data_IF_267602486214
#
_entry.id   IF_267602486214
#
_cell.length_a   1.000
_cell.length_b   1.000
_cell.length_c   1.000
_cell.angle_alpha   90.00
_cell.angle_beta   90.00
_cell.angle_gamma   90.00
#
_symmetry.space_group_name_H-M   'P 1'
#
loop_
_entity.id
_entity.type
_entity.pdbx_description
1 polymer ?
#
# COMPACT_ATOMS: atom_id res chain seq x y z
N UNK A 1 18.89 81.03 0.40
CA UNK A 1 19.15 81.38 -0.63
C UNK A 1 19.45 82.93 -0.01
N UNK A 2 21.07 83.37 -0.60
CA UNK A 2 21.30 84.86 -0.27
C UNK A 2 20.55 85.76 -1.59
N UNK A 3 19.87 86.81 -0.72
CA UNK A 3 19.35 87.77 -1.67
C UNK A 3 20.44 88.43 -2.47
N UNK A 4 20.63 88.79 -3.72
CA UNK A 4 21.33 89.49 -4.64
C UNK A 4 20.37 91.10 -4.84
N UNK A 5 20.87 91.79 -3.98
CA UNK A 5 20.93 92.91 -4.05
C UNK A 5 21.05 94.05 -4.98
N UNK A 6 20.53 93.50 -5.96
CA UNK A 6 20.35 94.56 -7.25
C UNK A 6 19.28 95.45 -7.14
N UNK A 7 18.82 96.47 -7.16
CA UNK A 7 17.80 97.57 -7.61
C UNK A 7 17.28 97.33 -8.96
N UNK A 8 16.24 96.83 -9.17
CA UNK A 8 15.17 96.76 -10.17
C UNK A 8 15.02 98.12 -10.83
N UNK A 9 15.63 98.05 -12.24
CA UNK A 9 15.94 98.96 -13.13
C UNK A 9 14.73 99.10 -14.58
N UNK A 10 13.81 98.96 -14.48
CA UNK A 10 13.20 99.58 -15.92
C UNK A 10 11.75 99.80 -15.13
N UNK A 11 11.56 101.51 -15.23
CA UNK A 11 10.00 102.06 -15.38
C UNK A 11 8.46 101.28 -15.14
N UNK A 12 8.56 100.21 -16.48
CA UNK A 12 7.72 99.70 -16.69
C UNK A 12 7.07 98.69 -15.95
N UNK A 13 8.17 98.23 -15.18
CA UNK A 13 8.12 96.73 -14.07
C UNK A 13 8.13 97.50 -12.60
N UNK A 14 8.01 97.96 -12.46
CA UNK A 14 7.69 98.78 -10.98
C UNK A 14 6.83 98.42 -10.16
N UNK A 15 5.63 98.13 -10.20
CA UNK A 15 4.36 97.32 -10.17
C UNK A 15 5.00 96.16 -9.22
N UNK A 16 5.56 95.00 -10.17
CA UNK A 16 5.93 94.00 -9.90
C UNK A 16 7.13 93.65 -9.15
N UNK A 17 7.97 94.38 -9.14
CA UNK A 17 9.40 95.00 -8.46
C UNK A 17 8.88 95.23 -7.43
N UNK A 18 7.87 96.06 -6.81
CA UNK A 18 7.22 96.53 -5.57
C UNK A 18 6.87 95.04 -4.65
N UNK A 19 5.94 94.78 -5.76
CA UNK A 19 5.42 93.18 -4.75
C UNK A 19 6.52 92.02 -4.81
N UNK A 20 7.89 91.62 -5.45
CA UNK A 20 8.40 91.24 -4.71
C UNK A 20 9.35 91.38 -3.72
N UNK A 21 9.99 92.69 -3.48
CA UNK A 21 10.51 93.64 -2.74
C UNK A 21 9.63 93.58 -1.47
N UNK A 22 8.83 93.34 -1.56
CA UNK A 22 7.96 94.06 0.06
C UNK A 22 7.21 92.19 0.21
N UNK A 23 6.80 91.69 0.08
CA UNK A 23 6.09 90.23 -0.36
C UNK A 23 6.41 89.59 -1.23
N UNK A 24 7.38 89.14 -1.59
CA UNK A 24 7.60 87.58 -2.15
C UNK A 24 6.74 86.67 -2.22
N UNK A 25 6.95 86.24 -1.16
CA UNK A 25 5.78 85.36 -0.35
C UNK A 25 4.67 84.77 -0.15
N UNK A 26 4.28 86.28 -0.30
CA UNK A 26 2.28 86.73 -1.16
C UNK A 26 2.12 86.52 -2.37
N UNK A 27 3.35 87.12 -3.47
CA UNK A 27 2.99 86.72 -4.93
C UNK A 27 3.96 85.43 -5.29
N UNK A 28 4.62 85.21 -5.21
CA UNK A 28 5.17 83.88 -5.68
C UNK A 28 4.52 82.14 -4.64
N UNK A 29 4.12 82.39 -3.80
CA UNK A 29 3.61 81.15 -2.72
C UNK A 29 2.42 80.54 -3.27
N UNK A 30 1.44 81.09 -4.30
CA UNK A 30 0.60 80.47 -5.14
C UNK A 30 0.99 79.58 -5.76
N UNK A 31 1.83 80.37 -6.81
CA UNK A 31 2.47 79.60 -8.34
C UNK A 31 3.56 78.82 -7.48
N UNK A 32 4.30 78.69 -6.57
CA UNK A 32 5.22 77.85 -5.87
C UNK A 32 4.77 76.15 -5.23
N UNK A 33 3.53 76.93 -4.74
CA UNK A 33 2.35 75.59 -4.18
C UNK A 33 1.88 75.05 -5.40
N UNK A 34 1.30 75.49 -5.97
CA UNK A 34 1.01 75.10 -7.39
C UNK A 34 1.58 74.22 -8.37
N UNK A 35 3.19 74.62 -8.43
CA UNK A 35 3.97 73.78 -9.06
C UNK A 35 4.47 72.22 -8.10
N UNK A 36 4.63 72.83 -7.07
CA UNK A 36 4.49 71.72 -6.10
C UNK A 36 3.85 70.07 -6.42
N UNK A 37 2.19 71.32 -6.02
CA UNK A 37 1.25 69.72 -6.15
C UNK A 37 0.99 69.48 -7.87
N UNK A 38 1.14 69.72 -8.44
CA UNK A 38 1.23 69.63 -10.07
C UNK A 38 2.29 68.39 -10.16
N UNK A 39 3.46 68.70 -9.50
CA UNK A 39 4.57 67.96 -9.57
C UNK A 39 4.56 66.67 -8.55
N UNK A 40 3.58 66.69 -7.54
CA UNK A 40 3.62 65.75 -6.73
C UNK A 40 1.82 64.76 -7.74
N UNK A 41 1.46 65.56 -8.15
CA UNK A 41 0.38 64.28 -8.61
C UNK A 41 0.29 63.65 -10.07
N UNK A 42 1.54 64.68 -10.52
CA UNK A 42 2.48 63.75 -11.88
C UNK A 42 3.49 62.61 -11.41
N UNK A 43 4.17 62.46 -10.47
CA UNK A 43 4.64 61.78 -10.02
C UNK A 43 4.43 60.69 -9.43
N UNK A 44 2.61 60.90 -8.57
CA UNK A 44 2.00 59.82 -8.25
C UNK A 44 1.49 59.01 -9.35
N UNK A 45 1.57 60.01 -10.49
CA UNK A 45 -0.02 59.32 -11.21
C UNK A 45 1.20 58.64 -12.26
N UNK A 46 2.34 58.97 -12.74
CA UNK A 46 3.65 57.94 -13.14
C UNK A 46 4.43 56.67 -12.39
N UNK A 47 4.02 56.72 -11.02
CA UNK A 47 4.39 55.81 -10.46
C UNK A 47 3.17 54.89 -10.44
N UNK A 48 2.08 55.38 -10.28
CA UNK A 48 0.93 54.21 -9.59
C UNK A 48 1.09 53.65 -11.44
N UNK A 49 1.01 54.28 -12.73
CA UNK A 49 1.22 53.71 -13.85
C UNK A 49 2.17 52.57 -14.21
N UNK A 50 3.51 53.25 -13.76
CA UNK A 50 4.39 52.20 -13.50
C UNK A 50 5.08 50.79 -12.95
N UNK A 51 3.72 51.72 -11.53
CA UNK A 51 4.08 49.94 -10.56
C UNK A 51 3.03 49.40 -11.07
N UNK A 52 1.28 49.97 -12.00
CA UNK A 52 0.44 48.80 -12.60
C UNK A 52 0.97 48.17 -13.73
N UNK A 53 2.02 48.47 -14.23
CA UNK A 53 2.54 48.13 -15.16
C UNK A 53 3.92 46.88 -14.97
N UNK A 54 4.56 47.13 -13.99
CA UNK A 54 5.52 46.02 -13.40
C UNK A 54 4.78 44.82 -12.82
N UNK A 55 3.56 45.36 -11.73
CA UNK A 55 2.67 44.35 -11.55
C UNK A 55 1.87 43.32 -12.53
N UNK A 56 1.61 43.76 -13.66
CA UNK A 56 1.10 43.12 -14.81
C UNK A 56 1.72 42.31 -15.50
N UNK A 57 3.64 42.62 -15.57
CA UNK A 57 4.38 42.02 -16.52
C UNK A 57 5.16 40.72 -15.31
N UNK A 58 5.36 41.16 -13.81
CA UNK A 58 5.61 40.09 -12.54
C UNK A 58 4.35 39.09 -12.92
N UNK A 59 2.76 39.24 -12.86
CA UNK A 59 1.85 37.95 -12.73
C UNK A 59 2.16 37.25 -14.00
N UNK A 60 2.26 37.55 -15.35
CA UNK A 60 2.53 36.30 -16.31
C UNK A 60 3.55 35.54 -15.91
N UNK A 61 4.81 35.86 -15.60
CA UNK A 61 6.00 35.35 -14.93
C UNK A 61 6.14 34.25 -13.44
N UNK A 62 5.42 34.25 -12.72
CA UNK A 62 4.53 33.62 -12.15
C UNK A 62 3.75 32.57 -12.13
N UNK A 63 2.84 32.91 -13.29
CA UNK A 63 1.82 32.10 -13.69
C UNK A 63 2.61 30.76 -14.40
N UNK A 64 3.67 31.15 -15.51
CA UNK A 64 4.49 30.38 -16.18
C UNK A 64 5.42 28.99 -15.13
N UNK A 65 5.70 29.94 -13.71
CA UNK A 65 6.42 28.89 -12.77
C UNK A 65 5.78 27.98 -12.32
N UNK A 66 4.51 28.60 -12.11
CA UNK A 66 3.35 27.51 -11.35
C UNK A 66 2.84 26.67 -12.31
N UNK A 67 2.96 26.85 -13.56
CA UNK A 67 2.26 25.93 -14.10
C UNK A 67 3.31 24.32 -14.41
N UNK A 68 4.84 24.80 -14.05
CA UNK A 68 5.86 23.98 -14.32
C UNK A 68 5.64 23.17 -13.19
N UNK A 69 5.71 23.71 -11.81
CA UNK A 69 5.34 23.27 -10.52
C UNK A 69 4.40 22.61 -10.40
N UNK A 70 3.07 22.81 -10.97
CA UNK A 70 1.95 22.08 -11.07
C UNK A 70 2.08 21.16 -11.73
N UNK A 71 2.49 20.74 -13.35
CA UNK A 71 2.63 19.81 -14.32
C UNK A 71 3.35 18.80 -13.09
N UNK A 72 4.83 19.20 -12.66
CA UNK A 72 5.44 17.88 -12.08
C UNK A 72 4.82 17.61 -11.14
N UNK A 73 4.15 17.90 -10.29
CA UNK A 73 3.23 17.20 -9.17
C UNK A 73 2.12 16.57 -9.68
N UNK A 74 1.63 16.97 -10.63
CA UNK A 74 0.67 15.88 -11.28
C UNK A 74 1.17 14.45 -12.19
N UNK A 75 2.23 14.84 -12.45
CA UNK A 75 2.81 13.59 -13.07
C UNK A 75 3.59 12.93 -12.10
N UNK A 76 4.14 12.95 -10.85
CA UNK A 76 4.25 12.31 -9.83
C UNK A 76 3.04 12.18 -8.98
N UNK A 77 2.01 12.40 -8.89
CA UNK A 77 0.71 12.14 -8.39
C UNK A 77 0.41 10.90 -8.91
N UNK A 78 0.91 10.81 -10.65
CA UNK A 78 0.07 9.93 -11.31
C UNK A 78 1.28 8.45 -11.61
N UNK A 79 2.50 8.81 -11.34
CA UNK A 79 3.39 7.65 -11.19
C UNK A 79 3.30 7.02 -9.70
N UNK A 80 2.88 7.61 -8.36
CA UNK A 80 2.24 6.95 -7.25
C UNK A 80 0.79 6.84 -7.53
N UNK A 81 0.04 7.08 -8.35
CA UNK A 81 -0.87 6.23 -8.26
C UNK A 81 -1.02 4.75 -9.29
N UNK A 82 -0.12 4.90 -10.87
CA UNK A 82 0.26 3.80 -11.02
C UNK A 82 1.18 2.70 -10.49
N UNK A 83 1.90 3.64 -9.53
CA UNK A 83 2.63 2.42 -8.44
C UNK A 83 1.43 1.93 -7.65
N UNK A 84 0.96 2.29 -7.16
CA UNK A 84 -0.04 1.75 -6.01
C UNK A 84 -1.20 1.27 -6.80
N UNK A 85 -1.78 0.73 -8.21
CA UNK A 85 -2.44 -0.35 -8.91
C UNK A 85 -1.59 -1.16 -8.90
N UNK A 86 -0.45 -0.63 -9.43
CA UNK A 86 0.10 -2.37 -9.52
C UNK A 86 1.17 -3.13 -8.74
N UNK A 87 0.99 -2.62 -7.45
CA UNK A 87 1.59 -2.76 -6.27
C UNK A 87 0.06 -3.76 -5.88
N UNK A 88 -0.80 -3.14 -5.70
CA UNK A 88 -2.16 -4.05 -5.65
C UNK A 88 -2.42 -5.11 -6.20
N UNK A 89 -2.32 -5.05 -7.63
CA UNK A 89 -2.22 -6.29 -8.59
C UNK A 89 -1.48 -7.20 -8.33
N UNK A 90 0.09 -7.07 -7.52
CA UNK A 90 0.52 -8.05 -7.61
C UNK A 90 0.66 -8.70 -6.02
N UNK A 91 0.06 -8.05 -5.25
CA UNK A 91 0.08 -8.30 -4.09
C UNK A 91 -1.11 -9.80 -4.01
N UNK A 92 -2.45 -8.92 -4.90
CA UNK A 92 -3.45 -10.00 -5.03
C UNK A 92 -3.53 -11.37 -5.67
N UNK A 93 -2.57 -11.30 -6.77
CA UNK A 93 -2.08 -12.65 -7.32
C UNK A 93 -1.25 -13.20 -6.17
N UNK A 94 -0.29 -12.44 -5.77
CA UNK A 94 0.59 -13.29 -4.70
C UNK A 94 -0.23 -14.08 -3.87
N UNK A 95 -0.83 -13.33 -3.08
CA UNK A 95 -1.91 -13.87 -2.06
C UNK A 95 -2.81 -15.11 -2.37
N UNK A 96 -3.65 -14.86 -3.58
CA UNK A 96 -4.01 -16.53 -4.20
C UNK A 96 -3.15 -17.51 -4.39
N UNK A 97 -1.92 -17.32 -4.85
CA UNK A 97 -1.07 -18.06 -5.30
C UNK A 97 -0.52 -18.87 -4.01
N UNK A 98 0.10 -18.20 -2.88
CA UNK A 98 0.51 -18.90 -1.70
C UNK A 98 -0.65 -19.44 -0.97
N UNK A 99 -1.96 -18.91 -1.11
CA UNK A 99 -2.80 -19.74 -0.53
C UNK A 99 -3.40 -20.84 -0.93
N UNK A 100 -3.23 -20.75 -2.78
CA UNK A 100 -3.51 -22.67 -3.67
C UNK A 100 -2.61 -23.04 -3.43
N UNK A 101 -1.15 -22.53 -2.69
CA UNK A 101 0.37 -23.58 -2.56
C UNK A 101 0.08 -23.88 -1.11
N UNK A 102 -0.45 -23.61 0.35
CA UNK A 102 -0.95 -23.94 1.53
C UNK A 102 -1.36 -24.61 1.20
N UNK A 103 -2.88 -24.83 0.79
CA UNK A 103 -3.70 -25.66 0.66
C UNK A 103 -3.06 -26.86 0.16
N UNK A 104 -2.58 -26.78 -0.94
CA UNK A 104 -1.69 -28.18 -1.57
C UNK A 104 -0.91 -28.52 -0.89
N UNK A 105 -0.11 -27.89 0.27
CA UNK A 105 0.71 -28.70 1.32
C UNK A 105 -0.08 -28.72 2.13
N UNK A 106 -0.92 -28.48 2.53
CA UNK A 106 -1.94 -28.87 3.84
C UNK A 106 -2.57 -30.31 3.57
N UNK A 107 -3.43 -30.37 1.86
CA UNK A 107 -3.59 -32.16 1.53
C UNK A 107 -2.54 -33.07 1.56
N UNK A 108 -1.47 -32.54 0.80
CA UNK A 108 -0.53 -33.64 1.07
C UNK A 108 -0.04 -33.94 2.49
N UNK A 109 0.40 -33.43 3.19
CA UNK A 109 0.90 -33.43 4.42
C UNK A 109 -0.73 -34.20 5.26
N UNK A 110 -1.47 -33.74 4.99
CA UNK A 110 -2.96 -34.36 5.59
C UNK A 110 -3.02 -35.92 5.13
N UNK A 111 -2.99 -36.70 3.78
CA UNK A 111 -2.85 -37.33 3.17
C UNK A 111 -1.65 -38.25 3.98
N UNK A 112 -0.75 -37.78 3.68
CA UNK A 112 0.29 -38.92 4.50
C UNK A 112 0.33 -39.25 5.75
N UNK A 113 -0.40 -37.99 6.52
CA UNK A 113 -0.86 -38.19 8.14
C UNK A 113 -2.03 -39.44 8.13
N UNK A 114 -2.93 -39.44 7.34
CA UNK A 114 -3.77 -40.77 7.16
C UNK A 114 -3.37 -41.84 7.20
N UNK A 115 -2.72 -41.59 6.05
CA UNK A 115 -1.52 -43.14 5.35
C UNK A 115 -0.89 -43.77 6.55
N UNK A 116 -0.55 -42.95 7.06
CA UNK A 116 0.68 -43.44 8.37
C UNK A 116 -0.31 -44.07 9.68
N UNK A 117 -1.28 -42.92 10.39
CA UNK A 117 -2.58 -43.26 11.05
C UNK A 117 -3.18 -44.57 10.41
N UNK A 118 -3.86 -44.49 9.11
CA UNK A 118 -4.49 -46.23 8.93
C UNK A 118 -3.19 -47.50 8.78
N UNK A 119 -2.25 -47.11 8.80
CA UNK A 119 -0.83 -47.97 8.83
C UNK A 119 -0.75 -48.47 10.14
N UNK A 120 -0.99 -47.47 11.06
CA UNK A 120 -0.43 -48.02 12.86
C UNK A 120 -1.12 -48.50 13.33
N UNK A 121 -2.48 -47.64 13.02
CA UNK A 121 -3.64 -48.02 14.10
C UNK A 121 -4.54 -49.70 13.18
N UNK A 122 -4.54 -50.21 12.26
CA UNK A 122 -5.24 -51.25 11.80
C UNK A 122 -4.31 -51.55 10.49
N UNK A 123 -3.34 -51.69 10.78
CA UNK A 123 -2.03 -52.32 10.09
C UNK A 123 -2.43 -52.39 8.23
N UNK A 124 -2.80 -50.83 7.84
CA UNK A 124 -3.66 -51.13 6.69
C UNK A 124 -2.56 -50.33 5.51
N UNK A 125 -2.20 -51.26 4.68
CA UNK A 125 -0.97 -50.58 3.26
C UNK A 125 -2.27 -50.79 1.90
N UNK A 126 -3.07 -51.31 2.11
CA UNK A 126 -4.49 -51.06 0.75
C UNK A 126 -5.81 -51.20 1.64
N UNK A 127 -6.82 -50.92 0.67
CA UNK A 127 -8.39 -51.00 1.14
C UNK A 127 -8.90 -51.56 -0.52
N UNK A 128 -9.54 -53.08 -0.04
CA UNK A 128 -9.69 -54.01 -1.51
C UNK A 128 -8.70 -54.15 -2.60
N UNK A 129 -7.49 -54.40 -1.99
CA UNK A 129 -6.37 -54.24 -2.82
C UNK A 129 -5.56 -53.38 -3.73
N UNK A 130 -6.48 -52.10 -3.12
CA UNK A 130 -5.80 -51.00 -4.10
C UNK A 130 -5.08 -50.34 -3.02
N UNK A 131 -3.60 -49.43 -2.82
CA UNK A 131 -2.93 -48.71 -2.43
C UNK A 131 -3.68 -47.33 -1.66
N UNK A 132 -3.12 -46.96 -0.42
CA UNK A 132 -4.08 -45.90 0.28
C UNK A 132 -3.87 -45.11 -0.33
N UNK A 133 -2.25 -44.26 -1.43
CA UNK A 133 -2.28 -43.34 -1.78
C UNK A 133 -2.95 -43.04 -3.14
N UNK A 134 -3.90 -43.84 -3.26
CA UNK A 134 -4.63 -43.95 -4.71
C UNK A 134 -6.19 -43.74 -4.32
N UNK A 135 -6.54 -44.34 -2.57
CA UNK A 135 -8.01 -44.00 -2.00
C UNK A 135 -7.95 -42.57 -1.53
N UNK A 136 -7.12 -42.27 -1.07
CA UNK A 136 -7.12 -41.03 -0.05
C UNK A 136 -6.91 -39.92 -0.80
N UNK A 137 -7.75 -38.81 -0.82
CA UNK A 137 -7.29 -38.14 -1.33
C UNK A 137 -8.46 -36.45 -0.76
N UNK A 138 -8.34 -35.20 -1.11
CA UNK A 138 -8.20 -34.19 -0.81
C UNK A 138 -10.03 -33.99 -0.08
N UNK A 139 -10.93 -35.21 -0.55
CA UNK A 139 -12.04 -34.95 -0.03
C UNK A 139 -12.65 -36.12 1.01
N UNK A 140 -11.36 -36.93 1.16
CA UNK A 140 -11.82 -37.99 2.30
C UNK A 140 -10.69 -37.84 3.67
N UNK A 141 -9.78 -37.64 3.51
CA UNK A 141 -8.67 -37.94 4.29
C UNK A 141 -8.80 -37.30 5.36
N UNK A 142 -9.67 -36.46 5.45
CA UNK A 142 -10.10 -35.60 7.03
C UNK A 142 -11.56 -35.81 7.36
N UNK A 143 -12.52 -36.87 7.11
CA UNK A 143 -13.79 -37.07 6.75
C UNK A 143 -13.69 -38.69 7.79
N UNK A 144 -13.97 -38.32 9.13
CA UNK A 144 -14.25 -39.59 10.12
C UNK A 144 -15.18 -40.55 9.20
N UNK A 145 -16.08 -40.05 8.87
CA UNK A 145 -17.35 -40.92 8.75
C UNK A 145 -16.66 -41.94 7.24
N UNK A 146 -16.32 -41.39 6.08
CA UNK A 146 -15.69 -41.86 4.94
C UNK A 146 -14.41 -42.62 5.35
N UNK A 147 -13.53 -42.53 6.48
CA UNK A 147 -12.60 -43.39 6.61
C UNK A 147 -13.30 -44.52 7.44
N UNK A 148 -14.21 -44.31 8.47
CA UNK A 148 -14.32 -45.44 9.13
C UNK A 148 -15.11 -46.52 8.46
N UNK A 149 -15.87 -45.99 7.16
CA UNK A 149 -16.90 -46.75 6.19
C UNK A 149 -16.00 -47.26 5.52
N UNK A 150 -14.71 -47.20 4.95
CA UNK A 150 -13.13 -47.54 4.10
C UNK A 150 -13.06 -48.86 5.04
N UNK A 151 -12.40 -48.48 6.08
CA UNK A 151 -12.31 -49.60 7.15
C UNK A 151 -13.12 -50.37 7.62
N UNK A 152 -14.06 -49.87 7.51
CA UNK A 152 -15.52 -51.19 7.91
C UNK A 152 -15.26 -52.08 6.71
N UNK A 153 -15.09 -51.59 5.59
CA UNK A 153 -15.51 -52.15 4.55
C UNK A 153 -14.47 -53.82 3.99
N UNK A 154 -13.17 -52.95 4.51
CA UNK A 154 -12.02 -53.91 4.32
C UNK A 154 -12.25 -54.93 5.66
N UNK A 155 -12.29 -54.53 7.20
CA UNK A 155 -12.99 -55.32 8.01
C UNK A 155 -13.93 -56.70 7.40
N UNK A 156 -14.67 -56.30 6.74
CA UNK A 156 -15.85 -57.20 6.37
C UNK A 156 -15.35 -57.76 5.10
N UNK A 157 -14.69 -57.10 3.85
CA UNK A 157 -13.99 -57.75 3.34
C UNK A 157 -12.98 -59.02 3.85
N UNK A 158 -12.24 -58.98 5.16
CA UNK A 158 -10.95 -59.68 5.06
C UNK A 158 -11.29 -60.78 6.23
N UNK A 159 -12.13 -59.96 7.39
CA UNK A 159 -12.43 -61.00 8.60
C UNK A 159 -13.49 -61.50 8.91
N UNK A 160 -14.49 -61.19 7.92
CA UNK A 160 -15.65 -62.18 7.79
C UNK A 160 -16.06 -63.55 7.41
N UNK A 161 -14.68 -63.20 5.90
CA UNK A 161 -14.99 -64.27 5.24
C UNK A 161 -14.01 -65.45 5.52
N UNK A 162 -13.16 -65.62 6.48
CA UNK A 162 -12.38 -66.35 7.04
C UNK A 162 -12.05 -66.00 8.79
N UNK A 163 -12.68 -66.69 9.83
CA UNK A 163 -12.66 -66.32 11.11
C UNK A 163 -11.61 -66.58 11.76
N UNK A 164 -10.52 -67.55 11.30
CA UNK A 164 -9.37 -68.20 11.54
C UNK A 164 -8.25 -67.35 10.76
N UNK A 165 -8.39 -66.02 10.20
CA UNK A 165 -7.14 -65.38 9.71
C UNK A 165 -7.02 -64.40 10.60
N UNK A 166 -6.17 -65.09 11.99
CA UNK A 166 -5.65 -63.88 12.66
C UNK A 166 -4.38 -63.42 12.85
N UNK A 167 -3.99 -63.34 11.47
CA UNK A 167 -2.95 -62.75 10.72
C UNK A 167 -2.72 -61.45 10.22
N UNK A 168 -4.31 -61.39 10.24
CA UNK A 168 -4.48 -59.70 9.90
C UNK A 168 -4.49 -58.56 10.92
N UNK A 169 -3.79 -57.55 11.56
CA UNK A 169 -4.31 -56.81 12.84
C UNK A 169 -5.42 -55.99 13.04
N UNK A 170 -6.28 -55.94 11.32
CA UNK A 170 -7.51 -55.85 11.45
C UNK A 170 -8.61 -56.14 12.02
N UNK A 171 -8.60 -57.90 11.95
CA UNK A 171 -9.25 -58.97 12.47
C UNK A 171 -9.60 -58.52 14.04
N UNK A 172 -8.37 -58.30 14.72
CA UNK A 172 -8.34 -58.20 15.90
C UNK A 172 -8.93 -56.97 17.05
N UNK A 173 -9.81 -56.25 15.98
CA UNK A 173 -10.82 -55.32 16.39
C UNK A 173 -12.48 -55.89 16.31
N UNK A 174 -12.22 -57.66 16.61
CA UNK A 174 -13.73 -58.52 16.51
C UNK A 174 -13.86 -58.48 18.23
N UNK A 175 -15.34 -57.89 18.10
CA UNK A 175 -15.98 -58.08 19.60
C UNK A 175 -17.02 -59.37 19.60
N UNK A 176 -17.71 -59.59 20.21
CA UNK A 176 -18.48 -60.36 20.49
C UNK A 176 -19.87 -60.17 19.64
N UNK A 177 -19.82 -58.75 19.26
CA UNK A 177 -21.28 -58.12 18.76
C UNK A 177 -20.25 -57.18 17.59
N UNK A 178 -21.06 -57.38 16.65
CA UNK A 178 -20.36 -56.62 15.38
C UNK A 178 -20.74 -54.78 15.85
N UNK A 179 -22.02 -54.61 16.19
CA UNK A 179 -21.99 -53.34 16.79
C UNK A 179 -20.63 -52.83 17.86
N UNK A 180 -20.05 -53.69 18.55
CA UNK A 180 -19.06 -53.13 19.63
C UNK A 180 -17.80 -53.23 18.47
N UNK A 181 -17.61 -53.74 17.21
CA UNK A 181 -16.48 -53.72 16.25
C UNK A 181 -16.34 -52.60 15.80
N UNK A 182 -17.58 -52.70 15.16
CA UNK A 182 -17.82 -51.23 14.27
C UNK A 182 -17.82 -49.79 14.79
N UNK A 183 -17.94 -49.71 16.12
CA UNK A 183 -17.71 -48.83 17.20
C UNK A 183 -16.25 -47.81 17.51
N UNK A 184 -15.78 -49.77 17.42
CA UNK A 184 -13.83 -49.19 17.74
C UNK A 184 -13.56 -48.87 16.06
N UNK A 185 -14.06 -49.70 15.19
CA UNK A 185 -13.42 -49.28 13.89
C UNK A 185 -13.60 -47.66 13.94
N UNK A 186 -14.93 -47.14 14.04
CA UNK A 186 -15.30 -45.50 13.79
C UNK A 186 -14.56 -45.21 14.36
N UNK A 187 -14.55 -45.23 15.55
CA UNK A 187 -13.69 -44.26 16.99
C UNK A 187 -12.22 -43.98 16.46
N UNK A 188 -11.18 -45.49 16.06
CA UNK A 188 -10.05 -44.74 15.94
C UNK A 188 -9.62 -44.47 14.38
N UNK A 189 -10.91 -44.83 13.51
CA UNK A 189 -10.59 -43.72 12.14
C UNK A 189 -11.09 -42.68 12.19
N UNK A 190 -12.14 -41.98 13.20
CA UNK A 190 -11.89 -40.63 13.52
C UNK A 190 -10.85 -40.35 13.90
N UNK A 191 -10.29 -40.74 15.00
CA UNK A 191 -8.54 -40.32 15.20
C UNK A 191 -8.31 -40.13 14.21
N UNK A 192 -7.62 -41.02 13.40
CA UNK A 192 -7.12 -40.34 12.10
C UNK A 192 -7.58 -39.13 11.31
N UNK A 193 -9.09 -39.60 10.98
CA UNK A 193 -8.94 -37.73 10.62
C UNK A 193 -8.88 -36.67 10.76
N UNK A 194 -9.22 -36.84 12.87
CA UNK A 194 -8.98 -35.71 13.22
C UNK A 194 -7.43 -35.29 13.33
N UNK A 195 -6.49 -35.92 13.49
CA UNK A 195 -4.84 -35.77 13.15
C UNK A 195 -4.58 -35.78 11.97
N UNK A 196 -5.01 -36.69 11.04
CA UNK A 196 -4.82 -36.19 9.29
C UNK A 196 -5.47 -34.61 9.08
N UNK A 197 -6.51 -34.28 9.65
CA UNK A 197 -7.27 -32.87 9.53
C UNK A 197 -6.14 -31.29 10.03
N UNK A 198 -5.93 -32.15 11.51
CA UNK A 198 -4.91 -31.09 12.59
C UNK A 198 -3.25 -30.95 11.74
N UNK A 199 -2.50 -31.83 10.85
CA UNK A 199 -1.15 -32.24 10.31
C UNK A 199 -1.86 -30.73 9.22
N UNK A 200 -3.00 -31.51 8.32
CA UNK A 200 -2.92 -30.67 7.35
C UNK A 200 -3.15 -28.90 7.48
N UNK A 201 -4.25 -28.27 8.69
CA UNK A 201 -3.93 -27.43 9.06
C UNK A 201 -2.68 -26.86 9.53
N UNK A 202 -1.58 -27.13 10.40
CA UNK A 202 -0.52 -26.82 10.98
C UNK A 202 0.25 -26.51 9.67
N UNK A 203 0.14 -27.44 8.54
CA UNK A 203 0.89 -27.28 7.02
C UNK A 203 0.45 -26.11 6.82
N UNK A 204 -0.81 -26.19 6.00
CA UNK A 204 -1.57 -24.29 5.50
C UNK A 204 -0.91 -23.54 6.30
N UNK A 205 -0.69 -22.99 7.43
CA UNK A 205 -0.36 -22.59 8.28
C UNK A 205 1.35 -22.38 8.26
N UNK A 206 2.18 -23.04 8.65
CA UNK A 206 3.49 -22.87 8.28
C UNK A 206 3.79 -22.44 6.94
N UNK A 207 2.96 -22.74 6.02
CA UNK A 207 3.42 -21.59 4.00
C UNK A 207 2.68 -21.10 3.87
N UNK A 208 1.56 -20.67 4.81
CA UNK A 208 1.04 -19.10 5.08
C UNK A 208 2.53 -18.01 5.47
N UNK A 209 2.81 -18.55 6.92
CA UNK A 209 4.07 -17.69 7.45
C UNK A 209 5.46 -18.23 6.87
N UNK A 210 5.92 -18.95 6.15
CA UNK A 210 6.69 -18.82 5.02
C UNK A 210 6.58 -17.98 3.99
N UNK A 211 5.50 -18.06 3.17
CA UNK A 211 5.13 -16.85 2.02
C UNK A 211 5.10 -15.54 2.95
N UNK A 212 4.45 -15.39 3.83
CA UNK A 212 4.79 -13.72 4.57
C UNK A 212 5.90 -13.10 5.36
N UNK A 213 6.99 -14.17 5.21
CA UNK A 213 8.10 -13.59 5.66
C UNK A 213 8.98 -13.65 4.12
N UNK A 214 8.64 -14.19 3.50
CA UNK A 214 9.24 -13.79 2.22
C UNK A 214 8.93 -12.21 1.37
N UNK A 215 7.68 -12.08 1.35
CA UNK A 215 7.01 -10.81 0.61
C UNK A 215 7.30 -9.15 1.69
N UNK A 216 7.98 -10.03 3.22
CA UNK A 216 8.58 -8.54 4.30
C UNK A 216 9.97 -7.88 3.51
N UNK A 217 10.84 -9.02 3.15
CA UNK A 217 11.67 -8.30 2.65
C UNK A 217 11.76 -7.59 1.37
N UNK A 218 10.74 -8.19 0.44
CA UNK A 218 10.62 -6.88 -1.21
C UNK A 218 9.80 -5.49 -0.47
N UNK A 219 9.29 -5.60 0.68
CA UNK A 219 8.64 -4.19 0.97
C UNK A 219 9.61 -3.24 1.40
N UNK A 220 11.07 -3.96 2.16
CA UNK A 220 12.02 -3.17 2.57
C UNK A 220 12.57 -2.92 1.65
N UNK A 221 13.33 -2.89 0.78
CA UNK A 221 13.60 -2.09 -0.59
C UNK A 221 13.48 -1.10 -1.48
N UNK A 222 12.52 -1.00 -1.86
CA UNK A 222 11.61 -0.35 -2.54
C UNK A 222 11.85 1.42 -1.49
N UNK A 223 11.00 1.04 -0.18
CA UNK A 223 10.75 2.44 0.49
C UNK A 223 12.09 2.86 0.85
N UNK A 224 13.58 2.28 1.12
CA UNK A 224 14.79 2.45 1.20
C UNK A 224 15.19 3.81 -0.34
N UNK A 225 15.39 3.65 -1.61
CA UNK A 225 14.91 3.78 -3.05
C UNK A 225 14.96 5.55 -2.90
N UNK A 226 13.25 5.24 -2.64
CA UNK A 226 12.31 6.53 -2.03
C UNK A 226 12.55 7.18 -1.43
N UNK A 227 13.33 6.79 -0.04
CA UNK A 227 13.88 7.86 1.12
C UNK A 227 14.97 8.01 0.48
N UNK A 228 16.49 7.48 -0.13
CA UNK A 228 17.05 7.92 -0.74
C UNK A 228 17.52 8.99 -1.88
N UNK A 229 16.38 8.60 -2.56
CA UNK A 229 16.32 9.80 -3.65
C UNK A 229 15.69 10.88 -2.79
N UNK A 230 15.23 11.18 -2.24
CA UNK A 230 14.19 12.46 -1.14
C UNK A 230 15.38 12.73 -0.46
N UNK A 231 16.44 12.42 0.34
CA UNK A 231 17.79 12.50 1.24
C UNK A 231 18.30 13.14 0.20
N UNK A 232 18.82 12.82 -1.53
CA UNK A 232 19.26 13.36 -2.21
C UNK A 232 18.68 14.99 -3.09
N UNK A 233 17.83 14.72 -2.84
CA UNK A 233 17.03 16.30 -3.19
C UNK A 233 16.88 16.93 -2.27
N UNK A 234 16.75 16.81 -1.02
CA UNK A 234 17.10 17.40 0.08
C UNK A 234 18.68 18.00 0.44
N UNK A 235 19.45 17.26 0.42
CA UNK A 235 20.67 17.91 0.50
C UNK A 235 21.18 18.74 -0.62
N UNK A 236 20.73 18.54 -1.98
CA UNK A 236 21.00 19.58 -2.85
C UNK A 236 20.09 20.91 -3.03
N UNK A 237 19.12 21.08 -2.50
CA UNK A 237 18.70 22.02 -1.69
C UNK A 237 19.09 22.93 -1.10
N UNK A 238 19.82 22.10 -0.05
CA UNK A 238 20.63 23.23 1.14
C UNK A 238 22.11 23.51 0.66
N UNK A 239 22.56 23.43 -0.96
CA UNK A 239 23.70 24.12 -1.15
C UNK A 239 23.24 24.78 -1.91
#
# INVERSE_FOLDING_TARGET
MASIKTPCISKNVDRVCNAILTDSNYWIGPVAKAGKQATALTTESVQKAQLGEVTATSTYSYMVIAYSVVAILIILLVMVIIYIVLRYLAVKELENAALLAAAQKGIATGIDKAIEGLKIKFDLEKLSGVSLNTILNAKNFKHPMILGQLVQGEYNAICESDPSNSVNALCIYRRSFNSETYKLIATDAQTVALDAGKAAAEAEEAEIILANAESSYLYGAIGYSVLVILIILLKKKNE
#
